data_IF_136907098626
#
_entry.id   IF_136907098626
#
_cell.length_a   1.000
_cell.length_b   1.000
_cell.length_c   1.000
_cell.angle_alpha   90.00
_cell.angle_beta   90.00
_cell.angle_gamma   90.00
#
_symmetry.space_group_name_H-M   'P 1'
#
loop_
_entity.id
_entity.type
_entity.pdbx_description
1 polymer ?
#
# COMPACT_ATOMS: atom_id res chain seq x y z
N UNK A 1 20.44 25.90 5.69
CA UNK A 1 19.65 25.21 5.33
C UNK A 1 19.51 24.81 3.25
N UNK A 2 20.49 24.11 3.29
CA UNK A 2 21.09 23.97 1.43
C UNK A 2 19.41 23.59 1.24
N UNK A 3 19.14 24.44 -0.01
CA UNK A 3 17.45 24.51 -0.94
C UNK A 3 17.89 23.68 -1.77
N UNK A 4 17.10 22.49 -1.56
CA UNK A 4 16.96 21.09 -2.40
C UNK A 4 16.45 21.53 -4.00
N UNK A 5 17.22 21.04 -4.74
CA UNK A 5 17.46 21.25 -6.41
C UNK A 5 16.49 20.75 -7.09
N UNK A 6 15.39 20.10 -6.17
CA UNK A 6 14.20 19.07 -6.96
C UNK A 6 13.31 19.26 -6.32
N UNK A 7 11.93 19.22 -6.83
CA UNK A 7 10.68 19.35 -6.11
C UNK A 7 10.43 17.79 -5.30
N UNK A 8 10.61 17.65 -4.56
CA UNK A 8 9.85 16.24 -3.48
C UNK A 8 8.44 16.24 -3.44
N UNK A 9 7.95 15.23 -4.07
CA UNK A 9 6.73 14.85 -4.31
C UNK A 9 5.89 15.14 -2.87
N UNK A 10 6.13 14.86 -1.85
CA UNK A 10 5.67 15.05 -0.50
C UNK A 10 5.94 16.42 -0.11
N UNK A 11 6.27 17.31 -1.31
CA UNK A 11 6.02 18.96 -0.80
C UNK A 11 5.07 19.29 -2.23
N UNK A 12 4.83 18.91 -3.01
CA UNK A 12 3.88 18.52 -3.93
C UNK A 12 2.26 18.65 -3.23
N UNK A 13 2.55 17.59 -2.85
CA UNK A 13 0.91 16.94 -2.20
C UNK A 13 1.01 17.91 -1.09
N UNK A 14 1.68 18.16 -0.02
CA UNK A 14 1.42 19.61 0.83
C UNK A 14 0.97 20.41 0.42
N UNK A 15 1.55 21.13 -0.76
CA UNK A 15 1.03 22.17 -1.97
C UNK A 15 -0.31 22.11 -1.64
N UNK A 16 -0.95 20.91 -2.27
CA UNK A 16 -2.14 20.43 -2.92
C UNK A 16 -2.94 20.47 -1.80
N UNK A 17 -2.72 19.70 -1.01
CA UNK A 17 -3.73 18.78 0.29
C UNK A 17 -3.69 19.63 1.61
N UNK A 18 -2.56 20.79 1.47
CA UNK A 18 -2.81 21.68 2.90
C UNK A 18 -2.64 21.31 4.26
N UNK A 19 -2.14 19.53 3.66
CA UNK A 19 -1.38 18.66 4.91
C UNK A 19 -0.68 17.30 4.07
N UNK A 20 0.17 16.69 4.97
CA UNK A 20 1.07 15.85 4.92
C UNK A 20 -0.05 14.39 4.77
N UNK A 21 0.23 14.19 3.28
CA UNK A 21 -0.16 12.89 2.89
C UNK A 21 0.12 11.75 3.22
N UNK A 22 -0.37 10.50 3.90
CA UNK A 22 0.17 9.22 4.08
C UNK A 22 -0.67 8.32 3.09
N UNK A 23 0.54 7.35 2.75
CA UNK A 23 -0.17 6.26 2.11
C UNK A 23 -0.18 5.06 3.11
N UNK A 24 -1.64 4.74 3.21
CA UNK A 24 -2.25 3.54 3.90
C UNK A 24 -2.22 2.21 3.01
N UNK A 25 -2.13 0.94 3.75
CA UNK A 25 -1.90 -0.55 3.17
C UNK A 25 -3.65 -1.07 3.72
N UNK A 26 -4.30 -1.54 2.64
CA UNK A 26 -5.54 -2.30 3.15
C UNK A 26 -5.33 -3.17 2.70
N UNK A 27 -5.87 -4.84 3.32
CA UNK A 27 -6.33 -5.78 3.30
C UNK A 27 -7.31 -5.62 3.11
N UNK A 28 -7.95 -6.27 1.93
CA UNK A 28 -9.24 -6.70 1.88
C UNK A 28 -9.56 -8.46 1.21
N UNK A 29 -8.94 -9.00 1.79
CA UNK A 29 -8.69 -10.78 2.06
C UNK A 29 -8.48 -11.22 0.78
N UNK A 30 -8.35 -10.47 -0.41
CA UNK A 30 -8.50 -10.92 -1.79
C UNK A 30 -6.97 -11.53 -2.58
N UNK A 31 -6.52 -12.83 -3.26
CA UNK A 31 -5.62 -13.56 -3.38
C UNK A 31 -5.88 -13.44 -5.17
N UNK A 32 -4.66 -13.17 -5.33
CA UNK A 32 -4.42 -13.21 -6.87
C UNK A 32 -4.56 -14.47 -7.66
N UNK A 33 -5.72 -14.06 -8.60
CA UNK A 33 -5.90 -15.66 -9.37
C UNK A 33 -4.70 -16.86 -9.93
N UNK A 34 -3.70 -15.77 -10.21
CA UNK A 34 -2.27 -16.45 -10.74
C UNK A 34 -1.60 -17.65 -9.69
N UNK A 35 -1.60 -17.19 -8.52
CA UNK A 35 -0.81 -17.32 -7.19
C UNK A 35 -2.01 -18.58 -6.58
N UNK A 36 -3.37 -18.14 -6.60
CA UNK A 36 -4.29 -19.48 -5.66
C UNK A 36 -4.60 -20.27 -6.62
N UNK A 37 -4.25 -20.00 -7.82
CA UNK A 37 -4.43 -21.69 -8.53
C UNK A 37 -5.60 -21.44 -9.30
N UNK A 38 -6.48 -20.54 -9.18
CA UNK A 38 -7.76 -20.44 -10.10
C UNK A 38 -7.49 -20.36 -11.36
N UNK A 39 -6.76 -19.21 -11.66
CA UNK A 39 -7.07 -19.14 -12.98
C UNK A 39 -4.74 -19.48 -13.96
N UNK A 40 -4.31 -19.86 -12.86
CA UNK A 40 -3.03 -20.43 -13.70
C UNK A 40 -2.60 -20.94 -12.02
N UNK A 41 -1.08 -21.28 -12.30
CA UNK A 41 -0.44 -22.34 -11.00
C UNK A 41 1.26 -21.48 -11.06
N UNK A 42 1.69 -21.45 -9.73
CA UNK A 42 3.14 -20.34 -9.79
C UNK A 42 3.30 -19.33 -9.69
N UNK A 43 2.09 -18.48 -10.24
CA UNK A 43 2.29 -17.42 -9.72
C UNK A 43 2.99 -16.53 -11.03
N UNK A 44 3.51 -15.20 -10.90
CA UNK A 44 4.31 -14.27 -11.81
C UNK A 44 5.43 -14.65 -11.06
N UNK A 45 5.92 -14.92 -12.20
CA UNK A 45 7.94 -14.90 -11.64
C UNK A 45 8.13 -13.39 -10.92
N UNK A 46 8.20 -12.27 -11.03
CA UNK A 46 8.38 -11.16 -10.10
C UNK A 46 7.31 -10.85 -9.43
N UNK A 47 6.09 -11.35 -9.24
CA UNK A 47 5.54 -11.25 -7.60
C UNK A 47 5.70 -12.17 -6.77
N UNK A 48 6.03 -10.94 -5.40
CA UNK A 48 5.83 -11.67 -3.73
C UNK A 48 5.15 -10.43 -3.60
N UNK A 49 3.77 -11.33 -3.09
CA UNK A 49 3.02 -10.31 -2.41
C UNK A 49 3.49 -9.88 -1.21
N UNK A 50 4.12 -10.49 -0.20
CA UNK A 50 4.54 -11.05 1.07
C UNK A 50 5.31 -9.72 1.55
N UNK A 51 6.59 -9.40 0.33
CA UNK A 51 7.15 -8.17 0.32
C UNK A 51 6.83 -6.44 0.34
N UNK A 52 5.19 -6.60 -0.30
CA UNK A 52 4.58 -5.27 -0.13
C UNK A 52 3.86 -5.35 0.77
N UNK A 53 3.65 -6.11 1.60
CA UNK A 53 2.16 -6.61 2.69
C UNK A 53 2.67 -6.58 4.20
N UNK A 54 2.85 -5.10 4.87
CA UNK A 54 3.03 -4.96 5.98
C UNK A 54 2.64 -6.15 7.18
N UNK A 55 3.03 -6.31 7.99
CA UNK A 55 2.94 -7.26 8.59
C UNK A 55 1.65 -7.13 10.00
N UNK A 56 2.19 -5.88 9.67
CA UNK A 56 0.60 -5.49 10.77
C UNK A 56 -0.79 -5.68 9.88
N UNK A 57 -0.61 -5.71 8.66
CA UNK A 57 -2.12 -5.43 7.40
C UNK A 57 -2.17 -6.73 7.45
N UNK A 58 -3.71 -7.07 7.69
CA UNK A 58 -4.11 -8.32 8.04
C UNK A 58 -5.91 -7.91 7.92
N UNK A 59 -6.33 -9.17 7.22
CA UNK A 59 -7.74 -8.83 6.48
C UNK A 59 -8.91 -9.46 7.63
N UNK A 60 -8.13 -9.63 9.26
CA UNK A 60 -9.41 -9.65 9.79
C UNK A 60 -9.75 -8.80 10.51
N UNK A 61 -9.74 -7.47 10.40
CA UNK A 61 -10.70 -6.34 10.36
C UNK A 61 -10.95 -5.68 9.05
N UNK A 62 -12.33 -5.25 10.16
CA UNK A 62 -13.17 -4.59 8.48
C UNK A 62 -12.04 -3.28 7.82
N UNK A 63 -12.53 -2.90 6.50
CA UNK A 63 -11.76 -1.89 5.82
C UNK A 63 -12.06 -0.76 6.05
N UNK A 64 -12.89 -0.50 7.26
CA UNK A 64 -13.63 1.00 7.72
C UNK A 64 -12.62 1.12 9.01
N UNK A 65 -12.02 0.17 10.03
CA UNK A 65 -11.26 -0.05 10.91
C UNK A 65 -9.55 0.07 10.26
N UNK A 66 -9.39 -0.76 9.23
CA UNK A 66 -7.97 -0.32 9.17
C UNK A 66 -7.52 0.89 8.39
N UNK A 67 -8.62 1.66 7.98
CA UNK A 67 -8.48 3.25 7.53
C UNK A 67 -8.55 4.04 8.58
N UNK A 68 -9.53 3.44 9.62
CA UNK A 68 -9.15 4.23 10.93
C UNK A 68 -8.20 4.16 12.14
N UNK A 69 -7.40 2.95 12.30
CA UNK A 69 -6.34 3.13 12.67
C UNK A 69 -5.24 2.99 11.86
N UNK A 70 -5.20 3.67 11.07
CA UNK A 70 -3.96 4.10 9.80
C UNK A 70 -2.88 3.11 9.41
N UNK A 71 -3.64 1.91 9.39
CA UNK A 71 -2.82 0.67 8.51
C UNK A 71 -1.97 0.67 7.38
#
# INVERSE_FOLDING_TARGET
MTERRYNAFVDKLREQYGSRLQKLVVDAGFCCPNRDGTLARGGCTYCDNNAFHPSYSTPDKSISQQLEEGM
#
